data_IF_226177069122
#
_entry.id   IF_226177069122
#
_cell.length_a   1.000
_cell.length_b   1.000
_cell.length_c   1.000
_cell.angle_alpha   90.00
_cell.angle_beta   90.00
_cell.angle_gamma   90.00
#
_symmetry.space_group_name_H-M   'P 1'
#
loop_
_entity.id
_entity.type
_entity.pdbx_description
1 polymer ?
#
# COMPACT_ATOMS: atom_id res chain seq x y z
N UNK A 1 15.18 40.08 32.25
CA UNK A 1 14.10 39.73 31.05
C UNK A 1 14.07 38.72 30.72
N UNK A 2 12.57 38.38 30.31
CA UNK A 2 12.51 37.02 30.11
C UNK A 2 12.63 36.94 28.83
N UNK A 3 13.08 36.40 28.47
CA UNK A 3 14.03 35.53 27.18
C UNK A 3 12.53 35.14 26.35
N UNK A 4 11.88 36.35 25.52
CA UNK A 4 10.50 36.04 24.25
C UNK A 4 11.41 35.33 23.20
N UNK A 5 11.53 34.32 22.80
CA UNK A 5 11.57 34.02 21.28
C UNK A 5 10.86 34.40 20.26
N UNK A 6 11.24 35.28 19.52
CA UNK A 6 10.45 36.14 18.48
C UNK A 6 9.49 35.35 17.76
N UNK A 7 8.20 35.37 17.29
CA UNK A 7 7.06 34.73 16.86
C UNK A 7 7.10 33.93 15.74
N UNK A 8 7.87 34.74 14.87
CA UNK A 8 8.52 33.82 13.74
C UNK A 8 8.96 32.70 13.87
N UNK A 9 10.40 32.97 14.31
CA UNK A 9 11.20 31.57 14.96
C UNK A 9 10.45 31.17 15.68
N UNK A 10 9.64 31.22 16.32
CA UNK A 10 8.53 29.95 17.06
C UNK A 10 7.84 29.28 16.09
N UNK A 11 7.30 30.40 15.27
CA UNK A 11 6.36 29.54 14.23
C UNK A 11 7.32 28.62 13.20
N UNK A 12 8.57 29.09 12.66
CA UNK A 12 9.01 28.33 11.74
C UNK A 12 9.89 27.09 12.50
N UNK A 13 10.53 27.45 13.57
CA UNK A 13 11.04 25.96 14.68
C UNK A 13 10.64 25.87 15.43
N UNK A 14 9.44 25.44 15.86
CA UNK A 14 8.79 25.24 17.01
C UNK A 14 7.63 24.45 16.18
N UNK A 15 6.65 25.65 15.35
CA UNK A 15 5.39 24.79 15.43
C UNK A 15 5.39 24.15 13.97
N UNK A 16 6.24 24.39 12.98
CA UNK A 16 6.38 24.00 11.31
C UNK A 16 7.42 22.45 11.73
N UNK A 17 8.32 22.60 12.82
CA UNK A 17 8.99 21.62 13.38
C UNK A 17 8.19 20.63 13.62
N UNK A 18 8.73 19.16 13.32
CA UNK A 18 7.96 18.04 13.44
C UNK A 18 8.16 17.72 14.81
N UNK A 19 8.26 18.66 16.04
CA UNK A 19 8.83 18.20 17.37
C UNK A 19 7.46 18.09 18.10
N UNK A 20 6.25 19.43 17.43
CA UNK A 20 4.91 19.10 17.76
C UNK A 20 3.88 17.79 16.93
N UNK A 21 3.31 17.07 17.61
CA UNK A 21 2.35 16.37 16.69
C UNK A 21 0.68 17.47 16.17
N UNK A 22 0.01 17.00 15.50
CA UNK A 22 -1.41 17.95 15.63
C UNK A 22 -2.11 17.71 16.54
N UNK A 23 -2.28 16.70 17.14
CA UNK A 23 -2.63 17.22 18.50
C UNK A 23 -1.99 18.43 19.32
N UNK A 24 -0.68 18.32 19.28
CA UNK A 24 -0.39 19.17 20.38
C UNK A 24 -0.60 20.52 20.06
N UNK A 25 -0.44 20.85 18.79
CA UNK A 25 -0.78 21.98 17.68
C UNK A 25 -2.10 22.79 18.21
N UNK A 26 -3.21 21.74 18.22
CA UNK A 26 -4.30 21.84 18.61
C UNK A 26 -4.46 22.48 20.01
N UNK A 27 -3.36 21.64 21.05
CA UNK A 27 -3.54 21.87 22.55
C UNK A 27 -3.17 23.11 22.57
N UNK A 28 -1.99 23.98 22.15
CA UNK A 28 -1.81 25.27 21.79
C UNK A 28 -2.82 25.89 21.58
N UNK A 29 -3.01 25.74 19.94
CA UNK A 29 -4.00 26.79 20.02
C UNK A 29 -4.79 27.19 21.40
N UNK A 30 -5.64 25.90 21.39
CA UNK A 30 -6.86 26.40 22.78
C UNK A 30 -6.41 26.95 24.01
N UNK A 31 -5.29 26.95 24.68
CA UNK A 31 -4.71 27.50 25.59
C UNK A 31 -4.74 29.12 25.61
N UNK A 32 -4.85 30.09 24.08
CA UNK A 32 -5.19 31.17 23.85
C UNK A 32 -5.86 31.50 23.19
N UNK A 33 -7.41 32.08 23.23
CA UNK A 33 -8.30 32.44 22.15
C UNK A 33 -7.61 33.12 21.38
N UNK A 34 -7.26 34.36 21.53
CA UNK A 34 -6.52 35.41 20.85
C UNK A 34 -4.97 35.13 20.13
N UNK A 35 -4.27 34.60 21.24
CA UNK A 35 -2.90 34.29 20.87
C UNK A 35 -3.02 33.17 19.95
N UNK A 36 -3.17 31.89 20.76
CA UNK A 36 -3.45 30.54 19.78
C UNK A 36 -3.96 30.65 18.28
N UNK A 37 -5.04 31.34 18.72
CA UNK A 37 -6.02 30.91 16.97
C UNK A 37 -5.46 31.37 16.01
N UNK A 38 -4.37 33.22 16.18
CA UNK A 38 -3.82 34.08 15.34
C UNK A 38 -2.06 33.14 14.92
N UNK A 39 -2.00 32.08 15.57
CA UNK A 39 -0.62 31.77 15.58
C UNK A 39 -0.84 30.64 14.63
N UNK A 40 -1.70 30.00 15.05
CA UNK A 40 -1.61 28.48 14.60
C UNK A 40 -2.92 28.89 13.86
N UNK A 41 -2.75 28.82 12.49
CA UNK A 41 -3.91 29.18 10.85
C UNK A 41 -3.60 27.94 10.39
N UNK A 42 -4.22 27.72 9.50
CA UNK A 42 -5.42 26.88 8.50
C UNK A 42 -3.85 26.95 7.42
N UNK A 43 -3.06 28.46 7.14
CA UNK A 43 -2.06 28.21 6.08
C UNK A 43 -0.70 27.72 7.01
N UNK A 44 -0.67 27.47 8.44
CA UNK A 44 0.58 26.78 8.79
C UNK A 44 0.37 25.59 8.94
N UNK A 45 -0.86 24.81 8.83
CA UNK A 45 -1.07 23.18 8.71
C UNK A 45 -0.72 22.92 7.00
N UNK A 46 -1.41 23.63 6.02
CA UNK A 46 -1.64 24.03 5.14
C UNK A 46 0.60 23.38 4.79
N UNK A 47 1.34 24.39 5.26
CA UNK A 47 2.54 24.35 5.48
C UNK A 47 3.10 22.70 5.28
N UNK A 48 2.48 22.66 6.55
CA UNK A 48 2.96 21.07 8.05
C UNK A 48 2.48 20.17 6.94
N UNK A 49 1.24 19.96 6.24
CA UNK A 49 0.94 19.01 5.11
C UNK A 49 1.35 19.00 4.12
N UNK A 50 2.14 19.95 3.48
CA UNK A 50 2.96 19.78 2.48
C UNK A 50 4.24 18.97 3.01
N UNK A 51 4.78 19.47 4.04
CA UNK A 51 6.53 18.99 4.30
C UNK A 51 5.92 17.59 4.82
N UNK A 52 4.30 16.65 5.11
CA UNK A 52 4.42 15.35 5.39
C UNK A 52 4.39 15.05 3.87
N UNK A 53 3.52 15.14 2.87
CA UNK A 53 3.84 14.75 1.99
C UNK A 53 4.85 14.59 1.14
N UNK A 54 5.99 15.51 0.88
CA UNK A 54 7.26 15.35 0.77
C UNK A 54 7.49 14.29 1.18
N UNK A 55 8.00 14.21 2.40
CA UNK A 55 8.56 13.30 3.51
C UNK A 55 7.95 12.07 3.20
N UNK A 56 7.01 11.36 2.82
CA UNK A 56 6.13 10.39 2.87
C UNK A 56 6.08 9.98 1.20
N UNK A 57 6.41 10.86 0.50
CA UNK A 57 6.54 10.39 -0.82
C UNK A 57 5.21 10.16 -1.59
N UNK A 58 4.17 10.89 -0.99
CA UNK A 58 2.71 11.19 -1.52
C UNK A 58 2.63 12.23 -2.01
N UNK A 59 3.27 12.98 -2.32
CA UNK A 59 3.09 14.33 -3.21
C UNK A 59 3.03 13.59 -4.56
N UNK A 60 2.01 14.57 -5.21
CA UNK A 60 1.05 14.13 -6.50
C UNK A 60 0.40 13.12 -6.67
N UNK A 61 -0.03 12.06 -6.04
CA UNK A 61 -0.01 10.95 -5.30
C UNK A 61 -2.11 11.42 -4.24
N UNK A 62 -1.74 12.01 -3.40
CA UNK A 62 -3.10 12.58 -2.59
C UNK A 62 -2.70 13.90 -2.42
N UNK A 63 -3.99 14.92 -2.41
CA UNK A 63 -3.72 16.29 -1.57
C UNK A 63 -5.61 16.23 -1.42
N UNK A 64 -5.14 18.07 -1.13
CA UNK A 64 -6.83 18.00 -0.51
C UNK A 64 -7.18 19.09 -1.14
N UNK A 65 -8.44 19.51 -1.23
CA UNK A 65 -9.16 20.82 -1.79
C UNK A 65 -8.72 22.24 -1.20
N UNK A 66 -8.22 22.84 -2.14
CA UNK A 66 -7.43 23.74 -1.78
C UNK A 66 -8.06 25.76 -2.34
N UNK A 67 -9.22 25.27 -3.28
CA UNK A 67 -9.60 25.79 -4.41
C UNK A 67 -10.80 27.09 -3.60
N UNK A 68 -11.16 27.07 -2.37
CA UNK A 68 -11.60 28.22 -1.34
C UNK A 68 -11.21 28.18 0.01
N UNK A 69 -11.35 29.16 0.78
CA UNK A 69 -10.46 29.58 2.16
C UNK A 69 -10.63 28.44 3.18
N UNK A 70 -9.68 27.22 2.94
CA UNK A 70 -9.65 25.99 3.48
C UNK A 70 -9.60 26.18 5.14
N UNK A 71 -10.91 25.69 5.39
CA UNK A 71 -11.69 25.70 6.86
C UNK A 71 -10.32 25.21 7.87
N UNK A 72 -10.34 25.22 9.31
CA UNK A 72 -9.04 25.20 9.53
C UNK A 72 -9.15 23.82 10.09
N UNK A 73 -10.66 23.14 10.90
CA UNK A 73 -11.24 22.25 10.73
C UNK A 73 -11.14 21.03 9.73
N UNK A 74 -10.98 21.28 8.56
CA UNK A 74 -10.69 20.51 7.34
C UNK A 74 -9.16 20.31 7.06
N UNK A 75 -7.72 21.30 7.03
CA UNK A 75 -7.04 21.04 6.95
C UNK A 75 -6.32 20.40 8.32
N UNK A 76 -6.76 20.40 9.54
CA UNK A 76 -6.54 19.64 10.70
C UNK A 76 -6.72 18.12 10.74
N UNK A 77 -7.61 17.75 10.01
CA UNK A 77 -8.30 16.24 9.92
C UNK A 77 -7.50 15.53 8.74
N UNK A 78 -7.07 16.64 7.64
CA UNK A 78 -6.20 15.81 7.08
C UNK A 78 -4.54 16.39 7.29
N UNK A 79 -4.09 16.59 7.72
CA UNK A 79 -2.92 16.82 8.63
C UNK A 79 -2.92 15.55 9.70
N UNK A 80 -3.75 15.60 10.19
CA UNK A 80 -3.94 14.28 11.05
C UNK A 80 -3.70 13.18 10.72
N UNK A 81 -4.77 12.50 9.89
CA UNK A 81 -4.44 11.27 8.59
C UNK A 81 -3.20 11.00 8.41
N UNK A 82 -2.54 12.44 7.56
CA UNK A 82 -1.59 12.02 6.87
C UNK A 82 -0.35 12.27 8.42
N UNK A 83 -0.04 12.70 9.11
CA UNK A 83 0.81 12.03 10.05
C UNK A 83 0.51 10.89 10.99
N UNK A 84 -0.32 10.46 11.26
CA UNK A 84 -0.75 8.97 11.90
C UNK A 84 -0.15 7.98 10.97
N UNK A 85 -0.50 8.10 9.59
CA UNK A 85 -0.03 7.19 8.47
C UNK A 85 1.44 7.05 8.45
N UNK A 86 2.08 8.75 8.31
CA UNK A 86 3.39 8.81 8.85
C UNK A 86 4.38 8.39 9.56
N UNK A 87 3.53 8.35 10.78
CA UNK A 87 4.17 7.90 12.16
C UNK A 87 4.50 6.21 12.29
N UNK A 88 4.35 5.02 11.37
CA UNK A 88 4.40 3.77 11.28
C UNK A 88 5.07 3.42 10.40
N UNK A 89 5.47 4.18 9.07
CA UNK A 89 5.44 4.58 7.65
C UNK A 89 4.51 3.13 6.87
N UNK A 90 3.20 3.89 7.04
CA UNK A 90 1.73 3.58 6.34
C UNK A 90 1.89 3.66 5.06
N UNK A 91 2.09 5.27 4.99
CA UNK A 91 2.32 6.22 3.50
C UNK A 91 3.39 5.81 2.63
N UNK A 92 3.66 5.84 2.81
CA UNK A 92 4.84 5.01 1.56
C UNK A 92 4.52 3.34 1.28
N UNK A 93 3.86 2.39 1.69
CA UNK A 93 3.15 1.46 1.49
C UNK A 93 2.01 1.33 0.76
N UNK A 94 1.23 2.54 1.11
CA UNK A 94 0.48 2.84 0.74
C UNK A 94 0.32 3.72 -1.01
N UNK A 95 1.48 4.13 -0.75
CA UNK A 95 1.80 5.14 -2.25
C UNK A 95 2.06 4.19 -3.04
N UNK A 96 2.67 3.19 -2.50
CA UNK A 96 3.00 2.17 -3.79
C UNK A 96 1.83 1.55 -4.71
N UNK A 97 1.11 1.31 -3.57
CA UNK A 97 -0.12 0.59 -3.87
C UNK A 97 -0.95 1.41 -5.14
N UNK A 98 -1.00 2.78 -4.73
CA UNK A 98 -2.17 3.97 -5.26
C UNK A 98 -0.85 4.10 -6.68
N UNK A 99 0.21 4.10 -7.17
CA UNK A 99 0.96 3.83 -8.18
C UNK A 99 0.57 3.27 -8.95
N UNK A 100 0.52 1.62 -8.46
CA UNK A 100 0.22 0.36 -9.17
C UNK A 100 -1.15 0.36 -9.29
N UNK A 101 -2.06 1.01 -8.61
CA UNK A 101 -3.48 1.30 -9.26
C UNK A 101 -4.09 2.83 -10.34
N UNK A 102 -3.13 3.06 -10.19
CA UNK A 102 -2.85 4.26 -11.33
C UNK A 102 -2.50 3.61 -12.94
N UNK A 103 -1.20 3.04 -12.64
CA UNK A 103 -0.48 2.24 -13.79
C UNK A 103 -1.95 1.26 -14.13
N UNK A 104 -2.42 0.60 -13.42
CA UNK A 104 -3.50 -0.29 -13.83
C UNK A 104 -5.34 0.58 -14.05
N UNK A 105 -4.99 1.83 -14.28
CA UNK A 105 -6.14 2.39 -14.29
C UNK A 105 -7.59 2.18 -13.61
N UNK A 106 -7.17 1.98 -12.33
CA UNK A 106 -8.61 1.69 -11.48
C UNK A 106 -8.89 2.80 -10.73
N UNK A 107 -7.97 4.18 -11.16
CA UNK A 107 -8.28 5.37 -10.83
C UNK A 107 -8.91 5.98 -11.76
N UNK A 108 -10.09 6.07 -12.17
CA UNK A 108 -11.16 6.16 -13.24
C UNK A 108 -11.41 7.68 -13.48
N UNK A 109 -11.32 8.24 -11.71
CA UNK A 109 -12.19 9.12 -11.53
C UNK A 109 -11.16 10.58 -11.23
N UNK A 110 -11.11 11.43 -12.15
CA UNK A 110 -10.05 12.82 -11.54
C UNK A 110 -8.36 12.40 -11.54
N UNK A 111 -8.21 11.05 -11.38
CA UNK A 111 -6.95 10.89 -11.71
C UNK A 111 -5.90 10.83 -10.64
N UNK A 112 -4.53 11.58 -10.35
CA UNK A 112 -3.72 11.44 -9.42
C UNK A 112 -3.88 13.07 -9.76
N UNK A 113 -3.45 14.28 -8.42
CA UNK A 113 -3.54 12.87 -6.80
C UNK A 113 -4.73 13.01 -6.42
N UNK A 114 -5.54 12.23 -5.61
CA UNK A 114 -6.43 11.65 -5.32
C UNK A 114 -6.54 12.39 -3.86
N UNK A 115 -7.97 13.20 -4.23
CA UNK A 115 -8.78 14.57 -3.51
C UNK A 115 -9.30 14.41 -2.24
N UNK A 116 -8.71 14.15 -1.42
CA UNK A 116 -9.74 13.72 0.24
C UNK A 116 -10.60 14.89 0.73
N UNK A 117 -11.89 14.15 0.67
CA UNK A 117 -12.98 14.96 0.50
C UNK A 117 -13.17 15.70 1.62
N UNK A 118 -13.80 17.04 1.79
CA UNK A 118 -13.80 17.73 3.06
C UNK A 118 -15.10 16.91 4.14
N UNK A 119 -15.85 17.10 3.00
CA UNK A 119 -16.92 16.31 3.79
C UNK A 119 -17.17 14.63 3.85
N UNK A 120 -16.16 14.32 3.61
CA UNK A 120 -15.62 12.66 3.66
C UNK A 120 -14.68 12.58 5.42
N UNK A 121 -13.88 13.63 5.10
CA UNK A 121 -12.93 13.64 6.36
C UNK A 121 -14.60 13.95 7.49
N UNK A 122 -15.28 15.08 7.36
CA UNK A 122 -15.77 15.15 8.53
C UNK A 122 -16.35 13.94 9.15
N UNK A 123 -17.55 13.47 8.27
CA UNK A 123 -18.30 12.77 8.28
C UNK A 123 -18.06 11.44 8.92
N UNK A 124 -16.38 11.06 8.32
CA UNK A 124 -16.04 9.30 9.11
C UNK A 124 -14.96 10.00 9.59
N UNK A 125 -14.25 10.87 9.84
CA UNK A 125 -12.86 11.33 11.09
C UNK A 125 -14.08 12.54 12.29
N UNK A 126 -15.14 12.46 12.92
CA UNK A 126 -15.28 12.90 13.63
C UNK A 126 -15.13 13.20 15.12
N UNK A 127 -14.05 12.11 15.55
CA UNK A 127 -12.80 12.05 16.29
C UNK A 127 -12.10 11.60 16.17
N UNK A 128 -11.06 11.55 17.25
CA UNK A 128 -9.55 10.91 16.71
C UNK A 128 -9.77 9.42 17.39
N UNK A 129 -10.95 8.96 18.05
CA UNK A 129 -11.12 7.73 18.66
C UNK A 129 -11.43 7.18 17.45
N UNK A 130 -12.39 7.67 16.35
CA UNK A 130 -12.88 6.89 15.31
C UNK A 130 -11.97 6.48 14.39
N UNK A 131 -11.27 6.95 14.24
CA UNK A 131 -9.66 6.22 13.34
C UNK A 131 -9.04 5.44 13.87
N UNK A 132 -9.12 5.14 14.83
CA UNK A 132 -8.08 4.20 15.76
C UNK A 132 -9.38 2.87 16.23
N UNK A 133 -10.35 2.94 15.49
CA UNK A 133 -11.15 1.64 15.52
C UNK A 133 -10.92 0.50 14.26
N UNK A 134 -10.03 0.43 13.88
CA UNK A 134 -9.63 0.10 12.60
C UNK A 134 -7.89 -0.36 12.82
N UNK A 135 -7.46 -1.31 12.34
CA UNK A 135 -5.54 -1.07 12.05
C UNK A 135 -5.08 0.17 11.44
N UNK A 136 -4.31 0.77 11.91
CA UNK A 136 -4.13 2.09 10.84
C UNK A 136 -4.10 2.33 9.54
N UNK A 137 -3.27 1.15 8.54
CA UNK A 137 -3.43 0.94 7.22
C UNK A 137 -4.53 0.47 6.65
N UNK A 138 -5.44 0.06 7.64
CA UNK A 138 -7.06 0.19 6.99
C UNK A 138 -7.68 1.43 7.27
N UNK A 139 -7.33 2.17 8.48
CA UNK A 139 -7.75 3.25 8.50
C UNK A 139 -7.54 4.46 7.59
N UNK A 140 -6.00 4.18 7.19
CA UNK A 140 -5.17 5.06 5.82
C UNK A 140 -5.95 4.48 5.09
N UNK A 141 -6.27 3.65 4.62
CA UNK A 141 -6.72 2.91 3.05
C UNK A 141 -8.35 3.38 3.28
N UNK A 142 -9.55 3.27 4.26
CA UNK A 142 -10.72 4.07 4.21
C UNK A 142 -10.57 5.33 3.34
N UNK A 143 -9.52 6.25 3.80
CA UNK A 143 -9.20 7.85 3.75
C UNK A 143 -9.36 7.90 1.68
N UNK A 144 -8.41 6.79 1.14
CA UNK A 144 -9.05 6.74 0.16
C UNK A 144 -9.44 5.72 -0.96
N UNK A 145 -9.59 4.49 -0.30
CA UNK A 145 -10.97 3.41 -0.96
C UNK A 145 -11.80 3.88 -1.78
N UNK A 146 -13.05 4.93 -1.29
CA UNK A 146 -13.89 5.26 -1.74
C UNK A 146 -13.73 6.67 -3.45
N UNK A 147 -12.52 7.00 -3.27
CA UNK A 147 -12.22 7.37 -4.34
C UNK A 147 -11.81 6.79 -5.63
N UNK A 148 -11.47 5.23 -5.39
CA UNK A 148 -11.09 4.45 -6.19
C UNK A 148 -12.08 3.45 -7.19
N UNK A 149 -12.52 3.55 -8.37
CA UNK A 149 -13.50 2.59 -8.56
C UNK A 149 -12.82 1.41 -9.93
N UNK A 150 -13.26 0.38 -9.53
CA UNK A 150 -13.33 -0.93 -10.44
C UNK A 150 -13.94 -1.32 -11.40
N UNK A 151 -14.39 -0.97 -12.48
CA UNK A 151 -15.53 -1.62 -13.10
C UNK A 151 -17.18 -1.05 -12.73
N UNK A 152 -17.25 0.62 -12.80
CA UNK A 152 -18.03 1.21 -11.98
C UNK A 152 -18.53 0.78 -10.45
N UNK A 153 -17.53 0.01 -10.35
CA UNK A 153 -17.72 -0.22 -8.33
C UNK A 153 -16.69 0.57 -7.15
N UNK A 154 -17.04 1.41 -6.32
CA UNK A 154 -16.35 1.50 -5.62
C UNK A 154 -15.10 0.76 -4.75
N UNK A 155 -13.97 1.10 -4.54
CA UNK A 155 -13.09 0.33 -3.60
C UNK A 155 -13.07 0.47 -2.16
N UNK A 156 -14.56 0.80 -1.24
CA UNK A 156 -14.24 1.84 -0.04
C UNK A 156 -14.23 0.11 0.81
N UNK A 157 -13.38 0.30 1.74
CA UNK A 157 -13.26 -0.90 2.97
C UNK A 157 -14.84 -0.34 3.76
N UNK A 158 -15.53 -1.70 3.91
CA UNK A 158 -16.44 -1.78 4.65
C UNK A 158 -16.14 -3.13 5.44
N UNK A 159 -17.06 -3.59 6.42
CA UNK A 159 -17.37 -4.52 7.18
C UNK A 159 -18.78 -4.81 7.12
N UNK A 160 -18.79 -6.39 6.94
CA UNK A 160 -19.56 -7.15 6.48
C UNK A 160 -20.56 -7.09 7.38
N UNK A 161 -22.03 -7.36 6.98
CA UNK A 161 -23.12 -7.19 8.49
C UNK A 161 -23.05 -8.66 8.72
N UNK A 162 -23.06 -9.01 9.85
CA UNK A 162 -23.29 -10.83 10.22
C UNK A 162 -24.61 -11.14 9.56
N UNK A 163 -24.14 -12.26 8.92
CA UNK A 163 -25.03 -13.50 8.22
C UNK A 163 -25.84 -13.11 6.96
N UNK A 164 -24.70 -12.28 6.44
CA UNK A 164 -24.90 -11.89 5.19
C UNK A 164 -24.12 -12.61 3.81
N UNK A 165 -24.44 -13.74 3.77
CA UNK A 165 -23.42 -14.69 2.91
C UNK A 165 -22.44 -15.40 4.04
N UNK A 166 -22.10 -16.60 3.45
CA UNK A 166 -20.79 -17.28 4.16
C UNK A 166 -19.83 -17.69 2.86
N UNK A 167 -19.03 -16.19 2.68
CA UNK A 167 -17.99 -16.54 1.99
C UNK A 167 -16.87 -16.99 2.31
N UNK A 168 -15.78 -16.99 1.33
CA UNK A 168 -14.63 -18.01 1.46
C UNK A 168 -13.95 -17.60 2.81
N UNK A 169 -14.00 -16.30 2.99
CA UNK A 169 -13.04 -15.63 4.17
C UNK A 169 -14.07 -15.47 5.57
N UNK A 170 -15.44 -15.55 5.84
CA UNK A 170 -15.91 -16.02 6.57
C UNK A 170 -16.09 -17.49 7.52
N UNK A 171 -15.43 -18.43 6.23
CA UNK A 171 -15.31 -19.88 6.79
C UNK A 171 -13.91 -20.18 7.13
N UNK A 172 -13.10 -19.39 7.01
CA UNK A 172 -11.56 -19.78 7.60
C UNK A 172 -11.71 -18.00 8.85
N UNK A 173 -12.39 -17.55 9.26
CA UNK A 173 -12.45 -17.21 10.22
C UNK A 173 -12.27 -18.32 11.34
N UNK A 174 -11.08 -18.24 12.14
CA UNK A 174 -11.61 -19.61 13.06
C UNK A 174 -12.39 -19.38 14.39
N UNK A 175 -12.49 -20.58 15.45
CA UNK A 175 -13.62 -20.59 16.43
C UNK A 175 -14.11 -19.42 17.00
N UNK A 176 -13.21 -17.91 16.91
CA UNK A 176 -13.51 -16.47 17.56
C UNK A 176 -13.84 -15.73 15.88
N UNK A 177 -15.41 -15.84 15.68
CA UNK A 177 -16.00 -15.03 14.38
C UNK A 177 -15.18 -13.17 14.11
N UNK A 178 -13.61 -13.49 13.40
CA UNK A 178 -13.17 -12.26 13.50
C UNK A 178 -14.46 -11.79 12.11
N UNK A 179 -14.74 -10.70 12.32
CA UNK A 179 -14.99 -9.53 11.26
C UNK A 179 -14.54 -9.68 9.90
N UNK A 180 -15.52 -9.91 9.05
CA UNK A 180 -15.28 -10.15 7.51
C UNK A 180 -15.01 -8.48 7.15
N UNK A 181 -14.21 -8.49 6.35
CA UNK A 181 -13.97 -7.10 5.80
C UNK A 181 -14.23 -7.50 4.45
N UNK A 182 -14.55 -6.28 3.67
CA UNK A 182 -14.64 -6.14 1.82
C UNK A 182 -14.47 -4.87 1.40
N UNK A 183 -13.56 -5.17 0.50
CA UNK A 183 -13.64 -4.06 -0.29
C UNK A 183 -13.39 -4.40 -2.11
N UNK A 184 -14.74 -3.72 -2.83
CA UNK A 184 -14.87 -4.51 -4.05
C UNK A 184 -15.17 -6.08 -4.01
N UNK A 185 -14.11 -7.35 -5.19
CA UNK A 185 -14.44 -8.39 -4.98
C UNK A 185 -13.46 -9.00 -3.86
N UNK A 186 -12.58 -8.26 -2.89
CA UNK A 186 -11.86 -8.48 -2.09
C UNK A 186 -12.36 -9.04 -0.96
N UNK A 187 -12.39 -10.24 -0.39
CA UNK A 187 -12.58 -10.36 1.08
C UNK A 187 -11.88 -11.06 1.95
N UNK A 188 -11.60 -10.64 3.20
CA UNK A 188 -10.77 -10.93 4.20
C UNK A 188 -11.12 -10.95 5.24
N UNK A 189 -10.06 -11.68 6.62
CA UNK A 189 -10.29 -11.18 8.29
C UNK A 189 -8.73 -10.82 8.38
N UNK A 190 -8.89 -10.02 9.46
CA UNK A 190 -7.63 -9.75 10.28
C UNK A 190 -7.55 -10.60 11.10
N UNK A 191 -6.20 -11.38 10.66
CA UNK A 191 -5.75 -12.25 11.90
C UNK A 191 -5.37 -11.37 13.06
N UNK A 192 -5.46 -12.08 14.56
CA UNK A 192 -4.90 -11.21 15.72
C UNK A 192 -3.22 -12.31 15.95
N UNK A 193 -2.56 -11.38 16.51
CA UNK A 193 -1.28 -11.68 16.86
C UNK A 193 -1.30 -12.93 18.26
N UNK A 194 -2.30 -13.32 18.65
CA UNK A 194 -2.76 -14.40 19.42
C UNK A 194 -3.10 -16.01 18.81
N UNK A 195 -3.55 -15.33 17.29
CA UNK A 195 -4.23 -16.74 16.63
C UNK A 195 -3.43 -16.99 16.14
N UNK A 196 -1.69 -16.79 15.40
CA UNK A 196 -0.78 -16.88 14.88
C UNK A 196 0.72 -17.86 16.03
N UNK A 197 0.17 -19.45 15.68
CA UNK A 197 1.09 -20.06 16.51
C UNK A 197 2.28 -19.31 16.31
N UNK A 198 2.68 -19.43 17.71
CA UNK A 198 4.05 -19.21 18.34
C UNK A 198 5.43 -19.02 17.54
N UNK A 199 5.51 -20.12 16.50
CA UNK A 199 6.36 -20.25 15.79
C UNK A 199 6.22 -19.59 14.20
N UNK A 200 4.87 -19.02 14.21
CA UNK A 200 4.82 -18.61 12.60
C UNK A 200 5.69 -17.43 12.18
N UNK A 201 6.04 -17.53 11.17
CA UNK A 201 6.86 -16.74 10.63
C UNK A 201 6.80 -15.25 10.90
N UNK A 202 4.58 -14.90 10.48
CA UNK A 202 4.30 -13.68 10.46
C UNK A 202 4.56 -13.26 11.87
N UNK A 203 4.69 -14.44 12.68
CA UNK A 203 4.44 -13.66 14.84
C UNK A 203 5.51 -12.38 14.71
N UNK A 204 6.46 -12.60 13.76
CA UNK A 204 8.00 -11.88 14.55
C UNK A 204 7.77 -10.65 14.03
N UNK A 205 7.43 -11.06 12.89
CA UNK A 205 7.19 -9.49 11.75
C UNK A 205 5.70 -9.11 11.95
N UNK A 206 4.74 -9.54 13.30
CA UNK A 206 3.67 -8.75 13.30
C UNK A 206 3.25 -7.14 13.69
N UNK A 207 2.62 -6.60 12.71
CA UNK A 207 2.46 -5.16 13.87
C UNK A 207 0.69 -4.80 13.49
N UNK A 208 0.42 -4.86 14.69
CA UNK A 208 -0.99 -4.19 14.79
C UNK A 208 -1.36 -3.28 14.47
N UNK A 209 -0.49 -2.17 13.87
CA UNK A 209 -1.01 -0.94 12.66
C UNK A 209 -0.98 -1.80 11.35
N UNK A 210 -0.80 -2.65 11.02
CA UNK A 210 -0.42 -3.53 9.59
C UNK A 210 -0.87 -4.60 9.66
N UNK A 211 -1.88 -5.47 10.11
CA UNK A 211 -1.42 -6.38 10.83
C UNK A 211 -1.96 -7.89 9.34
N UNK A 212 -1.33 -9.06 9.87
CA UNK A 212 -1.39 -9.54 9.05
C UNK A 212 -3.08 -10.15 8.87
N UNK A 213 -3.81 -10.20 7.18
CA UNK A 213 -4.50 -10.88 6.87
C UNK A 213 -5.30 -12.03 6.14
N UNK A 214 -5.96 -12.41 6.14
CA UNK A 214 -6.36 -13.78 5.40
C UNK A 214 -7.37 -13.53 4.12
N UNK A 215 -7.40 -13.95 3.25
CA UNK A 215 -8.08 -13.70 1.92
C UNK A 215 -8.07 -15.48 1.61
N UNK A 216 -9.15 -15.89 2.04
CA UNK A 216 -9.66 -17.55 1.40
C UNK A 216 -8.73 -18.24 2.34
N UNK A 217 -7.48 -19.09 1.28
CA UNK A 217 -6.16 -19.94 1.08
C UNK A 217 -5.26 -19.64 1.75
N UNK A 218 -5.10 -18.08 1.47
CA UNK A 218 -3.74 -17.01 1.31
C UNK A 218 -4.21 -16.44 2.63
N UNK A 219 -2.54 -16.54 3.27
CA UNK A 219 -2.52 -15.35 4.60
C UNK A 219 -1.08 -14.39 3.81
N UNK A 220 -1.30 -13.01 4.14
CA UNK A 220 -0.19 -12.31 4.06
C UNK A 220 0.10 -11.57 5.27
N UNK A 221 1.48 -11.13 5.18
CA UNK A 221 1.69 -10.55 6.39
C UNK A 221 1.44 -9.53 6.96
N UNK A 222 0.94 -8.36 6.11
CA UNK A 222 0.08 -7.46 6.04
C UNK A 222 -0.89 -7.24 5.23
N UNK A 223 -1.85 -5.92 5.76
CA UNK A 223 -3.06 -5.92 4.98
C UNK A 223 -2.81 -4.81 3.64
N UNK A 224 -1.20 -3.95 3.71
CA UNK A 224 -1.18 -3.31 2.83
C UNK A 224 -0.34 -4.44 1.45
N UNK A 225 -0.01 -5.77 1.90
CA UNK A 225 0.50 -7.02 1.13
C UNK A 225 -0.43 -7.40 0.40
N UNK A 226 -1.36 -7.06 0.86
CA UNK A 226 -2.68 -7.97 0.10
C UNK A 226 -3.79 -7.06 -0.78
N UNK A 227 -3.74 -5.86 -0.33
CA UNK A 227 -3.92 -4.64 -1.04
C UNK A 227 -3.03 -4.60 -2.81
N UNK A 228 -1.44 -4.43 -2.18
CA UNK A 228 -1.05 -4.38 -3.43
C UNK A 228 -0.94 -5.82 -4.01
N UNK A 229 -1.02 -7.09 -3.38
CA UNK A 229 -1.18 -7.87 -4.37
C UNK A 229 -2.49 -8.36 -5.27
N UNK A 230 -3.55 -7.45 -4.90
CA UNK A 230 -5.02 -7.03 -5.44
C UNK A 230 -4.74 -6.45 -7.05
N UNK A 231 -3.81 -5.51 -7.18
CA UNK A 231 -3.94 -5.03 -8.30
C UNK A 231 -3.64 -5.86 -9.29
N UNK A 232 -2.85 -7.03 -9.21
CA UNK A 232 -1.83 -7.95 -9.87
C UNK A 232 -3.15 -8.76 -10.21
N UNK A 233 -3.99 -9.78 -9.24
CA UNK A 233 -4.78 -10.40 -9.54
C UNK A 233 -6.17 -10.30 -9.59
N UNK A 234 -6.79 -9.09 -9.06
CA UNK A 234 -8.07 -8.95 -9.33
C UNK A 234 -8.34 -7.82 -10.20
N UNK A 235 -8.07 -6.94 -10.51
CA UNK A 235 -7.66 -5.44 -11.04
C UNK A 235 -6.58 -4.97 -12.15
N UNK A 236 -6.44 -6.34 -13.05
CA UNK A 236 -5.53 -6.21 -14.00
C UNK A 236 -6.38 -6.00 -15.27
N UNK A 237 -7.58 -6.51 -15.31
CA UNK A 237 -8.57 -6.41 -16.80
C UNK A 237 -8.70 -5.46 -17.24
N UNK A 238 -8.15 -4.14 -16.76
CA UNK A 238 -8.14 -2.40 -17.00
C UNK A 238 -7.03 -2.07 -18.14
N UNK A 239 -6.02 -3.57 -17.75
CA UNK A 239 -4.85 -2.86 -18.28
C UNK A 239 -4.20 -4.29 -19.40
N UNK A 240 -4.29 -3.97 -20.57
CA UNK A 240 -3.17 -5.18 -21.00
C UNK A 240 -1.81 -5.54 -20.27
N UNK A 241 -1.75 -6.12 -19.53
CA UNK A 241 -0.62 -6.91 -18.78
C UNK A 241 -0.20 -8.42 -19.42
N UNK A 242 0.58 -7.88 -20.14
CA UNK A 242 1.30 -9.09 -20.96
C UNK A 242 2.22 -10.13 -20.21
N UNK A 243 2.50 -11.83 -20.47
CA UNK A 243 3.61 -12.11 -19.45
C UNK A 243 4.27 -12.48 -20.92
N UNK A 244 5.09 -11.86 -20.50
CA UNK A 244 6.48 -12.34 -21.36
C UNK A 244 7.05 -13.39 -21.14
N UNK A 245 7.49 -14.23 -20.11
CA UNK A 245 8.16 -15.65 -20.06
C UNK A 245 7.57 -16.32 -18.95
N UNK A 246 7.76 -17.35 -18.93
CA UNK A 246 7.58 -18.85 -18.22
C UNK A 246 8.67 -19.17 -18.30
N UNK A 247 9.37 -19.79 -16.94
CA UNK A 247 10.21 -20.19 -16.74
C UNK A 247 9.63 -21.74 -15.36
N UNK A 248 10.47 -22.47 -15.51
CA UNK A 248 10.94 -23.72 -14.76
C UNK A 248 11.73 -24.10 -13.55
N UNK A 249 11.90 -23.31 -12.86
CA UNK A 249 13.40 -23.41 -12.58
C UNK A 249 13.45 -24.71 -10.96
N UNK A 250 12.33 -24.85 -10.71
CA UNK A 250 12.12 -25.76 -9.45
C UNK A 250 12.46 -25.31 -7.94
N UNK A 251 11.25 -25.99 -7.49
CA UNK A 251 11.41 -25.66 -5.97
C UNK A 251 12.43 -25.59 -4.96
N UNK A 252 13.28 -26.61 -5.07
CA UNK A 252 14.45 -27.28 -4.68
C UNK A 252 15.42 -26.60 -4.56
N UNK A 253 15.17 -25.66 -6.22
CA UNK A 253 17.01 -24.89 -6.46
C UNK A 253 16.94 -23.82 -5.28
N UNK A 254 18.09 -23.88 -4.62
CA UNK A 254 18.84 -22.67 -4.07
C UNK A 254 18.72 -21.45 -4.26
N UNK A 255 18.71 -21.46 -5.70
CA UNK A 255 18.68 -19.70 -6.22
C UNK A 255 17.10 -19.37 -6.27
N UNK A 256 16.42 -20.05 -6.35
CA UNK A 256 14.54 -20.34 -7.04
C UNK A 256 14.56 -19.37 -5.18
N UNK A 257 15.32 -20.37 -4.31
CA UNK A 257 14.53 -20.31 -2.67
C UNK A 257 15.35 -19.00 -2.21
N UNK A 258 16.25 -18.68 -2.36
CA UNK A 258 16.96 -17.49 -1.96
C UNK A 258 15.99 -15.92 -2.47
N UNK A 259 15.51 -16.34 -3.93
CA UNK A 259 14.61 -15.06 -4.40
C UNK A 259 13.69 -15.51 -3.89
N UNK A 260 12.66 -16.29 -3.79
CA UNK A 260 11.56 -16.34 -2.31
C UNK A 260 11.52 -15.64 -0.84
N UNK A 261 12.39 -15.85 -0.81
CA UNK A 261 13.07 -15.76 1.14
C UNK A 261 13.83 -14.28 0.94
N UNK A 262 13.37 -13.80 -0.33
CA UNK A 262 14.08 -12.31 -0.07
C UNK A 262 12.80 -11.62 0.98
N UNK A 263 13.19 -10.86 1.86
CA UNK A 263 12.31 -9.89 2.92
C UNK A 263 12.88 -8.67 2.71
N UNK A 264 14.24 -8.08 1.91
CA UNK A 264 14.69 -7.23 1.89
C UNK A 264 14.10 -6.66 0.76
N UNK A 265 13.58 -5.18 0.42
CA UNK A 265 13.10 -4.00 -0.20
C UNK A 265 14.35 -3.38 -0.20
N UNK A 266 15.14 -3.31 -1.69
CA UNK A 266 16.12 -2.96 -1.43
C UNK A 266 15.75 -1.48 -3.19
N UNK A 267 16.85 -0.71 -3.33
CA UNK A 267 16.53 0.13 -4.51
C UNK A 267 16.27 -0.24 -5.59
N UNK A 268 16.42 -1.50 -5.97
CA UNK A 268 16.24 -2.01 -7.30
C UNK A 268 14.63 -3.21 -7.20
N UNK A 269 14.18 -3.24 -6.21
CA UNK A 269 12.73 -4.60 -5.83
C UNK A 269 12.04 -4.31 -5.09
N UNK A 270 10.54 -4.09 -5.12
CA UNK A 270 9.80 -4.19 -3.69
C UNK A 270 9.35 -5.62 -3.87
N UNK A 271 9.15 -6.55 -2.85
CA UNK A 271 8.24 -7.78 -2.58
C UNK A 271 7.02 -7.56 -1.88
N UNK A 272 6.14 -8.17 -2.77
CA UNK A 272 5.27 -8.78 -1.76
C UNK A 272 4.77 -10.12 -2.26
N UNK A 273 4.59 -10.37 -0.37
CA UNK A 273 5.28 -12.29 -0.54
C UNK A 273 3.87 -12.57 0.32
N UNK A 274 2.98 -13.72 0.14
CA UNK A 274 1.93 -14.27 1.27
C UNK A 274 2.25 -15.60 1.09
N UNK A 275 1.58 -16.65 1.65
CA UNK A 275 1.29 -17.52 1.96
C UNK A 275 0.38 -18.65 1.90
N UNK A 276 0.55 -20.08 1.15
CA UNK A 276 -0.77 -20.38 0.71
C UNK A 276 -1.25 -22.02 1.66
N UNK A 277 -1.86 -21.48 2.66
CA UNK A 277 -1.56 -22.62 3.97
C UNK A 277 -3.21 -23.14 3.70
N UNK A 278 -4.04 -23.12 2.93
CA UNK A 278 -5.10 -23.71 2.90
C UNK A 278 -6.10 -23.89 3.98
N UNK A 279 -6.16 -22.90 4.59
CA UNK A 279 -6.60 -22.19 6.09
C UNK A 279 -6.27 -22.75 7.21
N UNK A 280 -5.41 -23.57 6.95
CA UNK A 280 -4.65 -23.86 8.55
C UNK A 280 -3.16 -23.47 8.70
N UNK A 281 -3.36 -22.54 9.86
CA UNK A 281 -2.41 -21.93 10.23
C UNK A 281 -0.77 -22.43 10.81
N UNK A 282 -1.50 -23.56 11.08
CA UNK A 282 -0.18 -24.74 11.26
C UNK A 282 -0.30 -25.99 10.19
N UNK A 283 -0.18 -25.56 8.89
CA UNK A 283 -0.47 -26.60 7.85
C UNK A 283 1.25 -26.83 7.31
N UNK A 284 2.10 -28.10 7.85
CA UNK A 284 2.88 -28.54 7.39
C UNK A 284 3.72 -28.32 6.16
N UNK A 285 3.20 -28.04 5.07
CA UNK A 285 4.10 -27.63 3.99
C UNK A 285 2.88 -26.64 3.54
N UNK A 286 3.07 -25.21 3.85
CA UNK A 286 2.31 -24.60 3.08
C UNK A 286 3.75 -23.61 1.86
N UNK A 287 2.74 -23.59 0.98
CA UNK A 287 3.13 -22.75 -0.26
C UNK A 287 3.76 -20.91 -0.25
N UNK A 288 4.95 -20.74 -0.04
CA UNK A 288 5.30 -19.56 0.05
C UNK A 288 5.04 -19.23 -1.80
N UNK A 289 4.97 -18.15 -1.63
CA UNK A 289 4.38 -17.25 -3.02
C UNK A 289 4.69 -15.71 -2.88
N UNK A 290 5.69 -15.07 -3.82
CA UNK A 290 5.84 -14.05 -3.70
C UNK A 290 5.47 -13.18 -5.44
N UNK A 291 5.68 -12.21 -5.46
CA UNK A 291 5.40 -11.27 -6.50
C UNK A 291 6.81 -10.03 -5.81
N UNK A 292 7.57 -9.70 -7.49
CA UNK A 292 8.99 -8.67 -7.10
C UNK A 292 8.94 -8.07 -7.98
N UNK A 293 8.17 -6.72 -7.66
CA UNK A 293 7.94 -5.48 -8.16
C UNK A 293 9.51 -4.87 -8.80
N UNK A 294 9.84 -4.63 -10.19
CA UNK A 294 10.56 -4.31 -10.33
C UNK A 294 10.87 -2.71 -10.95
N UNK A 295 9.17 -2.42 -11.17
CA UNK A 295 8.95 -1.02 -11.96
C UNK A 295 7.57 -1.58 -10.85
N UNK A 296 6.71 0.19 -11.22
CA UNK A 296 5.56 0.78 -11.01
C UNK A 296 5.28 1.37 -9.82
N UNK A 297 6.44 0.97 -8.68
CA UNK A 297 6.30 1.12 -7.61
C UNK A 297 7.41 2.68 -7.11
N UNK A 298 7.84 2.97 -7.93
CA UNK A 298 8.97 4.47 -7.96
C UNK A 298 7.81 5.72 -8.32
N UNK A 299 8.28 6.77 -7.84
CA UNK A 299 7.91 7.83 -8.68
C UNK A 299 8.70 7.90 -10.13
N UNK A 300 7.67 8.48 -10.81
CA UNK A 300 8.15 8.64 -12.14
C UNK A 300 8.04 7.47 -13.12
N UNK A 301 7.32 6.22 -12.51
CA UNK A 301 7.51 5.01 -12.93
C UNK A 301 5.39 4.80 -14.08
N UNK A 302 6.01 4.61 -15.22
CA UNK A 302 4.90 4.43 -16.23
C UNK A 302 4.32 3.21 -16.42
N UNK A 303 5.19 2.18 -15.96
CA UNK A 303 4.50 0.74 -16.24
C UNK A 303 4.77 0.13 -15.33
N UNK A 304 4.15 -0.97 -15.03
CA UNK A 304 4.29 -1.64 -14.18
C UNK A 304 5.52 -3.01 -14.71
N UNK A 305 6.32 -3.93 -13.59
CA UNK A 305 7.33 -4.56 -14.83
C UNK A 305 7.66 -5.65 -13.16
N UNK A 306 7.28 -6.90 -13.53
CA UNK A 306 7.38 -7.35 -12.03
C UNK A 306 7.64 -9.18 -12.36
N UNK A 307 8.07 -9.92 -11.39
CA UNK A 307 8.36 -11.32 -10.99
C UNK A 307 7.14 -12.06 -10.65
N UNK A 308 6.47 -13.28 -10.98
CA UNK A 308 5.65 -13.87 -9.74
C UNK A 308 6.59 -15.16 -9.69
N UNK A 309 6.70 -15.59 -8.64
CA UNK A 309 6.67 -16.60 -7.77
C UNK A 309 5.72 -17.88 -7.41
N UNK A 310 5.68 -18.99 -8.13
CA UNK A 310 5.25 -20.27 -7.19
C UNK A 310 5.28 -21.52 -7.76
N UNK A 311 5.39 -22.49 -6.95
CA UNK A 311 5.93 -23.83 -7.16
C UNK A 311 6.75 -23.99 -7.53
N UNK A 312 8.02 -23.50 -7.85
CA UNK A 312 9.19 -23.34 -8.23
C UNK A 312 8.89 -22.87 -10.20
N UNK A 313 7.63 -22.36 -10.40
CA UNK A 313 7.71 -21.55 -11.69
C UNK A 313 8.16 -20.32 -11.20
N UNK A 314 8.33 -19.41 -12.28
CA UNK A 314 9.03 -18.10 -12.19
C UNK A 314 8.05 -17.07 -13.76
N UNK A 315 7.44 -16.69 -13.57
CA UNK A 315 6.48 -15.36 -14.84
C UNK A 315 6.85 -14.36 -15.02
N UNK A 316 7.57 -13.68 -15.86
CA UNK A 316 7.53 -12.39 -15.97
C UNK A 316 6.27 -12.05 -16.76
N UNK A 317 6.01 -10.68 -15.93
CA UNK A 317 4.81 -9.79 -16.67
C UNK A 317 5.26 -8.64 -16.85
N UNK A 318 4.74 -7.31 -17.98
CA UNK A 318 5.20 -5.99 -17.59
C UNK A 318 3.43 -5.81 -18.31
N UNK A 319 3.51 -4.31 -18.21
CA UNK A 319 2.53 -3.02 -18.64
C UNK A 319 3.50 -2.32 -19.98
N UNK A 320 4.52 -2.81 -19.75
CA UNK A 320 5.18 -1.55 -20.70
C UNK A 320 4.68 -1.75 -22.23
N UNK A 321 4.44 -0.38 -22.69
CA UNK A 321 4.35 -0.47 -23.96
C UNK A 321 4.54 -1.19 -25.43
N UNK A 322 5.41 -2.34 -26.41
CA UNK A 322 5.59 -2.46 -27.04
C UNK A 322 6.17 -1.60 -28.21
N UNK A 323 7.55 -1.77 -28.58
CA UNK A 323 8.14 -1.01 -29.24
C UNK A 323 7.70 -1.27 -30.20
N UNK A 324 7.35 -0.67 -31.39
CA UNK A 324 6.93 -0.74 -32.43
C UNK A 324 8.66 -1.59 -33.52
N UNK A 325 8.35 -1.10 -35.14
CA UNK A 325 9.69 -1.27 -35.92
C UNK A 325 10.57 -2.25 -35.82
N UNK A 326 9.79 -3.65 -35.87
CA UNK A 326 11.02 -5.06 -36.09
C UNK A 326 11.05 -5.68 -35.42
N UNK A 327 11.63 -5.02 -33.66
CA UNK A 327 11.88 -6.03 -32.62
C UNK A 327 10.77 -7.24 -32.53
N UNK A 328 11.15 -8.03 -32.06
CA UNK A 328 10.67 -9.60 -31.98
C UNK A 328 11.04 -9.79 -30.45
N UNK A 329 10.30 -11.02 -30.05
CA UNK A 329 10.73 -11.67 -28.64
C UNK A 329 10.09 -10.42 -27.47
N UNK A 330 11.23 -10.63 -26.58
CA UNK A 330 11.26 -9.90 -25.56
C UNK A 330 12.48 -8.67 -25.84
N UNK A 331 12.77 -8.26 -27.11
CA UNK A 331 13.03 -7.26 -27.22
C UNK A 331 12.07 -5.94 -27.47
N UNK A 332 11.04 -6.51 -27.74
CA UNK A 332 10.08 -5.27 -27.63
C UNK A 332 10.10 -4.43 -26.03
N UNK A 333 10.59 -4.87 -25.61
CA UNK A 333 9.76 -4.52 -23.90
C UNK A 333 11.55 -4.17 -23.41
N UNK A 334 12.30 -3.18 -24.00
CA UNK A 334 13.45 -3.50 -23.27
C UNK A 334 14.03 -2.75 -21.76
N UNK A 335 13.18 -1.78 -21.31
CA UNK A 335 12.73 -1.41 -19.95
C UNK A 335 13.12 -2.41 -19.11
N UNK A 336 11.48 -2.98 -19.34
CA UNK A 336 10.85 -4.86 -18.38
C UNK A 336 12.51 -5.33 -18.66
N UNK A 337 12.87 -5.69 -19.89
CA UNK A 337 14.01 -6.77 -20.19
C UNK A 337 15.35 -5.93 -19.25
N UNK A 338 15.90 -5.10 -18.71
CA UNK A 338 16.50 -4.19 -18.57
C UNK A 338 16.10 -4.55 -16.78
N UNK A 339 15.61 -4.52 -16.25
CA UNK A 339 15.20 -4.97 -14.58
C UNK A 339 14.82 -6.02 -14.67
N UNK A 340 14.34 -6.88 -15.44
CA UNK A 340 14.55 -8.14 -15.15
C UNK A 340 16.17 -9.15 -15.24
N UNK A 341 16.90 -8.69 -16.43
CA UNK A 341 18.36 -8.91 -16.32
C UNK A 341 18.96 -8.94 -15.12
N UNK A 342 18.61 -7.72 -14.64
CA UNK A 342 19.83 -7.16 -12.90
C UNK A 342 19.00 -7.86 -11.75
N UNK A 343 17.54 -8.28 -11.58
CA UNK A 343 16.96 -9.16 -11.00
C UNK A 343 17.44 -10.47 -10.66
N UNK A 344 17.05 -10.88 -11.84
CA UNK A 344 17.78 -12.31 -12.01
C UNK A 344 18.94 -12.73 -12.20
N UNK A 345 19.99 -11.17 -12.30
CA UNK A 345 21.61 -11.70 -12.63
C UNK A 345 21.92 -11.95 -10.54
N UNK A 346 21.23 -11.21 -10.34
CA UNK A 346 21.57 -10.65 -8.74
C UNK A 346 21.98 -12.44 -7.97
N UNK A 347 20.96 -13.37 -8.51
CA UNK A 347 20.54 -14.90 -7.81
C UNK A 347 21.12 -15.71 -8.92
N UNK A 348 21.64 -15.61 -9.59
CA UNK A 348 22.10 -15.91 -10.82
C UNK A 348 21.09 -16.85 -11.88
N UNK A 349 20.37 -16.76 -11.92
CA UNK A 349 19.09 -17.53 -12.31
C UNK A 349 18.37 -16.73 -13.70
N UNK A 350 20.02 -15.81 -14.59
CA UNK A 350 19.89 -15.28 -15.41
C UNK A 350 19.45 -16.55 -16.50
N UNK A 351 20.45 -17.25 -17.24
CA UNK A 351 20.12 -18.48 -18.05
C UNK A 351 19.37 -19.47 -17.68
N UNK A 352 18.97 -19.74 -16.57
CA UNK A 352 17.91 -20.87 -16.13
C UNK A 352 16.48 -20.47 -16.47
N UNK A 353 16.44 -18.79 -16.65
CA UNK A 353 15.04 -18.22 -16.89
C UNK A 353 14.83 -17.67 -18.22
N UNK A 354 16.06 -17.30 -19.13
CA UNK A 354 15.74 -16.71 -20.04
C UNK A 354 16.50 -17.46 -21.32
N UNK A 355 17.40 -18.27 -20.60
CA UNK A 355 17.83 -19.41 -22.09
C UNK A 355 16.69 -21.07 -22.19
N UNK A 356 16.12 -20.74 -20.62
CA UNK A 356 15.52 -22.25 -20.51
C UNK A 356 13.93 -21.77 -20.57
N UNK A 357 13.33 -21.06 -20.32
CA UNK A 357 12.17 -20.65 -20.49
C UNK A 357 11.23 -19.83 -21.75
N UNK A 358 9.74 -20.64 -21.77
CA UNK A 358 9.46 -20.14 -22.94
C UNK A 358 8.54 -18.79 -23.28
N UNK A 359 8.79 -18.16 -24.22
CA UNK A 359 8.98 -16.84 -24.95
C UNK A 359 7.43 -16.45 -25.25
N UNK A 360 6.32 -15.29 -25.01
CA UNK A 360 5.13 -15.34 -25.31
C UNK A 360 4.83 -13.75 -25.81
N UNK A 361 5.79 -13.06 -26.57
CA UNK A 361 6.24 -12.15 -27.22
C UNK A 361 5.45 -11.94 -29.04
#
# INVERSE_FOLDING_TARGET
>A
MPYSLPLELWRDRVLLSFLLSVCDLVNVRSTSRSDGASVITADVLLTRLDSLMARHGVIGLIDIDRTAPVSFGYVLRAAYVLEQGASTGEWPKIAIFIRLAAIYHVIEQGGLPLMLPAQWLRDNLPTKASFHEVPLSMAVYKTIGHLMSFEDRNMQLAQQAAGAGQGAAAAAAGPQQAPVWVAHDLQFVVVSEQDLPANHPYHQAYRATDPVVRDGSCLHPTFTNLLTQCVFSLWYSLVRQERLLDARVGEDNPKYRSLLTQTANDDDCFVISWREDRRDLNAANPREQCIILMSGYKEGDSFAAYLRLSNGFLWLYTTETAVGGGASGLDKYPETMRHARRVLGRYGLLSDVLDGGTIHA
#
